data_IF_375241538624
#
_entry.id   IF_375241538624
#
_cell.length_a   1.000
_cell.length_b   1.000
_cell.length_c   1.000
_cell.angle_alpha   90.00
_cell.angle_beta   90.00
_cell.angle_gamma   90.00
#
_symmetry.space_group_name_H-M   'P 1'
#
loop_
_entity.id
_entity.type
_entity.pdbx_description
1 polymer ?
#
# COMPACT_ATOMS: atom_id res chain seq x y z
N UNK A 1 -29.34 -3.80 7.18
CA UNK A 1 -27.99 -4.46 6.50
C UNK A 1 -27.05 -3.84 8.02
N UNK A 2 -27.07 -4.61 9.03
CA UNK A 2 -26.49 -4.36 10.02
C UNK A 2 -24.86 -5.32 10.13
N UNK A 3 -24.12 -4.43 9.63
CA UNK A 3 -22.48 -4.37 9.69
C UNK A 3 -22.22 -3.92 11.17
N UNK A 4 -21.74 -4.78 11.81
CA UNK A 4 -20.98 -5.12 13.11
C UNK A 4 -19.76 -3.71 12.95
N UNK A 5 -20.22 -2.98 14.30
CA UNK A 5 -19.05 -2.07 14.63
C UNK A 5 -17.53 -2.26 14.46
N UNK A 6 -17.14 -3.68 14.46
CA UNK A 6 -16.17 -3.70 14.27
C UNK A 6 -15.54 -4.30 12.97
N UNK A 7 -16.74 -4.20 12.06
CA UNK A 7 -16.44 -4.53 10.90
C UNK A 7 -16.20 -2.73 9.96
N UNK A 8 -17.07 -2.19 11.10
CA UNK A 8 -16.62 -0.77 10.43
C UNK A 8 -15.37 0.16 10.83
N UNK A 9 -14.98 -0.18 11.94
CA UNK A 9 -13.47 0.28 12.48
C UNK A 9 -12.42 -0.56 11.54
N UNK A 10 -12.26 -1.50 11.22
CA UNK A 10 -11.38 -2.52 10.39
C UNK A 10 -11.29 -1.72 9.02
N UNK A 11 -12.09 -1.24 8.38
CA UNK A 11 -12.28 -1.03 7.39
C UNK A 11 -11.89 0.73 6.98
N UNK A 12 -12.02 1.46 8.53
CA UNK A 12 -11.41 2.82 8.68
C UNK A 12 -10.31 2.58 8.68
N UNK A 13 -9.68 1.80 9.44
CA UNK A 13 -8.44 1.58 9.62
C UNK A 13 -7.73 1.25 8.71
N UNK A 14 -7.99 0.40 8.14
CA UNK A 14 -7.57 0.18 6.63
C UNK A 14 -7.27 1.17 5.51
N UNK A 15 -8.26 1.80 5.22
CA UNK A 15 -8.69 3.08 4.43
C UNK A 15 -7.67 4.34 4.77
N UNK A 16 -7.74 4.29 6.23
CA UNK A 16 -6.21 5.47 7.02
C UNK A 16 -5.06 4.75 6.47
N UNK A 17 -4.63 3.44 6.52
CA UNK A 17 -3.37 2.92 6.80
C UNK A 17 -3.24 3.69 4.72
N UNK A 18 -3.94 3.10 3.97
CA UNK A 18 -4.16 3.15 2.39
C UNK A 18 -3.84 4.76 1.87
N UNK A 19 -4.27 5.64 2.61
CA UNK A 19 -4.10 6.90 2.65
C UNK A 19 -3.27 8.16 2.90
N UNK A 20 -2.77 7.20 4.50
CA UNK A 20 -0.81 7.83 4.42
C UNK A 20 0.01 7.59 3.39
N UNK A 21 -0.01 6.06 3.28
CA UNK A 21 0.48 5.55 2.21
C UNK A 21 0.27 6.28 0.79
N UNK A 22 -0.58 6.37 0.38
CA UNK A 22 -0.91 7.59 -1.12
C UNK A 22 -0.29 9.38 -0.94
N UNK A 23 -0.74 9.67 0.50
CA UNK A 23 -0.54 11.12 0.90
C UNK A 23 1.67 11.26 0.72
N UNK A 24 2.15 9.95 0.91
CA UNK A 24 3.41 10.40 1.19
C UNK A 24 3.87 9.64 -0.10
N UNK A 25 3.34 9.18 -1.17
CA UNK A 25 3.95 8.59 -2.46
C UNK A 25 3.62 9.66 -3.58
N UNK A 26 3.04 10.23 -2.97
CA UNK A 26 2.51 11.88 -3.77
C UNK A 26 3.14 12.46 -3.19
N UNK A 27 3.71 12.93 -2.24
CA UNK A 27 5.25 13.88 -1.66
C UNK A 27 6.12 13.37 -2.29
N UNK A 28 6.54 12.44 -1.78
CA UNK A 28 8.24 11.98 -2.45
C UNK A 28 8.04 11.51 -3.69
N UNK A 29 6.99 11.64 -4.84
CA UNK A 29 7.37 11.47 -6.25
C UNK A 29 7.92 12.96 -6.88
N UNK A 30 8.18 13.50 -6.68
CA UNK A 30 8.29 14.80 -6.90
C UNK A 30 9.95 14.48 -6.92
N UNK A 31 10.21 14.39 -6.08
CA UNK A 31 11.75 14.19 -5.84
C UNK A 31 11.97 13.25 -6.20
N UNK A 32 11.67 11.87 -6.32
CA UNK A 32 11.98 11.24 -7.02
C UNK A 32 12.36 10.96 -8.21
N UNK A 33 11.41 11.46 -9.38
CA UNK A 33 11.20 11.83 -10.55
C UNK A 33 12.72 12.13 -10.89
N UNK A 34 13.60 13.34 -9.54
CA UNK A 34 14.61 13.76 -10.32
C UNK A 34 15.68 12.98 -10.34
N UNK A 35 15.81 11.65 -9.64
CA UNK A 35 16.86 10.79 -10.02
C UNK A 35 16.81 10.06 -11.66
N UNK A 36 15.39 10.38 -12.19
CA UNK A 36 15.71 9.58 -13.56
C UNK A 36 14.69 10.79 -14.63
N UNK A 37 15.37 12.22 -14.83
CA UNK A 37 14.61 12.99 -15.67
C UNK A 37 13.80 12.82 -16.66
N UNK A 38 14.52 11.70 -17.78
CA UNK A 38 14.12 11.57 -19.49
C UNK A 38 13.60 10.20 -19.23
N UNK A 39 13.50 9.59 -17.91
CA UNK A 39 12.69 7.83 -18.35
C UNK A 39 11.73 8.16 -17.74
N UNK A 40 10.92 6.63 -17.15
CA UNK A 40 10.23 5.79 -16.52
C UNK A 40 10.52 6.21 -15.01
N UNK A 41 10.51 7.65 -14.70
CA UNK A 41 11.44 7.53 -13.43
C UNK A 41 10.30 7.05 -12.22
N UNK A 42 10.95 6.94 -10.76
CA UNK A 42 10.50 6.49 -9.90
C UNK A 42 9.14 7.41 -8.79
N UNK A 43 9.20 8.78 -9.69
CA UNK A 43 7.99 9.35 -9.48
C UNK A 43 6.79 9.01 -10.07
N UNK A 44 6.87 8.41 -11.23
CA UNK A 44 5.59 7.97 -11.79
C UNK A 44 5.33 6.86 -11.08
N UNK A 45 6.27 6.09 -10.78
CA UNK A 45 5.74 4.60 -9.82
C UNK A 45 5.02 5.11 -8.61
N UNK A 46 5.86 6.25 -8.11
CA UNK A 46 4.97 6.66 -6.58
C UNK A 46 3.53 7.41 -6.89
N UNK A 47 3.54 8.26 -7.89
CA UNK A 47 1.88 8.79 -8.72
C UNK A 47 1.04 7.13 -8.56
N UNK A 48 1.58 6.10 -9.46
CA UNK A 48 0.85 4.98 -10.12
C UNK A 48 0.03 3.80 -8.69
N UNK A 49 1.72 4.05 -7.81
CA UNK A 49 1.49 3.43 -6.46
C UNK A 49 0.19 4.00 -5.32
N UNK A 50 0.05 5.34 -5.02
CA UNK A 50 -0.59 6.34 -4.63
C UNK A 50 -2.36 6.37 -5.49
N UNK A 51 -2.24 6.17 -6.79
CA UNK A 51 -3.67 6.46 -7.63
C UNK A 51 -3.91 4.93 -7.04
N UNK A 52 -3.65 3.97 -7.27
CA UNK A 52 -4.07 2.38 -6.85
C UNK A 52 -4.37 2.49 -5.41
N UNK A 53 -4.12 3.04 -4.43
CA UNK A 53 -4.10 2.81 -2.83
C UNK A 53 -5.18 3.72 -2.41
N UNK A 54 -5.25 4.92 -3.09
CA UNK A 54 -6.82 5.41 -3.08
C UNK A 54 -7.98 4.64 -3.51
N UNK A 55 -7.91 4.13 -5.02
CA UNK A 55 -8.66 3.00 -5.46
C UNK A 55 -9.25 2.14 -4.76
N UNK A 56 -8.14 1.18 -3.76
CA UNK A 56 -8.50 0.33 -3.19
C UNK A 56 -8.63 0.43 -1.22
N UNK A 57 -8.11 1.98 -1.65
CA UNK A 57 -8.91 2.21 0.20
C UNK A 57 -10.31 2.78 0.29
N UNK A 58 -10.93 3.28 -1.30
CA UNK A 58 -12.41 3.49 -1.45
C UNK A 58 -13.35 2.74 -1.92
N UNK A 59 -12.48 1.32 -2.51
CA UNK A 59 -12.96 -0.21 -2.57
C UNK A 59 -13.24 -0.89 -1.49
N UNK A 60 -12.35 -0.87 -0.29
CA UNK A 60 -12.62 -1.65 1.03
C UNK A 60 -13.35 -0.68 1.86
N UNK A 61 -13.52 0.57 1.61
CA UNK A 61 -14.66 1.54 2.41
C UNK A 61 -15.94 1.62 2.08
N UNK A 62 -16.76 1.14 0.82
CA UNK A 62 -17.37 0.52 -0.01
C UNK A 62 -17.96 -0.46 0.23
N UNK A 63 -17.06 -1.50 0.20
CA UNK A 63 -17.66 -2.56 -0.14
C UNK A 63 -17.45 -3.94 0.92
N UNK A 64 -16.02 -4.16 1.54
CA UNK A 64 -15.80 -4.52 2.63
C UNK A 64 -15.87 -5.64 1.92
N UNK A 65 -15.58 -6.49 1.02
CA UNK A 65 -15.73 -7.71 0.68
C UNK A 65 -14.40 -8.32 0.68
N UNK A 66 -14.47 -9.55 0.26
CA UNK A 66 -13.21 -10.68 0.21
C UNK A 66 -12.12 -10.01 -0.57
N UNK A 67 -12.56 -9.90 -2.30
CA UNK A 67 -11.33 -8.90 -2.92
C UNK A 67 -11.09 -7.72 -2.88
N UNK A 68 -12.14 -6.84 -2.07
CA UNK A 68 -11.49 -5.63 -1.10
C UNK A 68 -10.11 -6.14 -0.84
N UNK A 69 -10.20 -6.55 0.60
CA UNK A 69 -9.20 -7.07 1.52
C UNK A 69 -8.51 -7.84 0.56
N UNK A 70 -8.25 -8.75 -0.14
CA UNK A 70 -6.94 -9.50 -1.20
C UNK A 70 -6.62 -8.17 -1.61
N UNK A 71 -7.27 -7.16 -2.31
CA UNK A 71 -6.71 -6.10 -3.10
C UNK A 71 -5.69 -5.02 -2.14
N UNK A 72 -6.28 -4.64 -1.21
CA UNK A 72 -5.48 -4.20 -0.16
C UNK A 72 -4.01 -4.88 0.62
N UNK A 73 -4.22 -6.14 0.42
CA UNK A 73 -3.16 -7.05 1.18
C UNK A 73 -2.35 -6.68 -0.30
N UNK A 74 -3.01 -6.72 -1.22
CA UNK A 74 -1.63 -6.74 -2.38
C UNK A 74 -0.82 -5.46 -2.44
N UNK A 75 -1.68 -4.74 -2.62
CA UNK A 75 -0.99 -3.34 -2.26
C UNK A 75 -0.36 -2.80 -1.61
N UNK A 76 -0.98 -2.93 -0.43
CA UNK A 76 -0.11 -2.39 1.18
C UNK A 76 1.49 -2.90 1.20
N UNK A 77 1.14 -4.45 0.85
CA UNK A 77 2.26 -5.50 0.72
C UNK A 77 3.00 -5.52 0.23
N UNK A 78 2.74 -5.24 -1.30
CA UNK A 78 4.11 -4.60 -2.31
C UNK A 78 4.86 -3.74 -1.92
N UNK A 79 4.14 -2.95 -1.53
CA UNK A 79 4.27 -1.51 -0.93
C UNK A 79 5.63 -1.56 0.20
N UNK A 80 5.00 -2.05 1.24
CA UNK A 80 6.09 -2.53 2.01
C UNK A 80 7.26 -3.43 1.67
N UNK A 81 7.25 -4.07 0.94
CA UNK A 81 8.05 -5.28 0.21
C UNK A 81 9.19 -4.46 0.17
N UNK A 82 8.87 -3.53 -1.08
CA UNK A 82 9.46 -2.76 -1.83
C UNK A 82 10.34 -1.97 -0.81
N UNK A 83 9.88 -1.17 -0.14
CA UNK A 83 10.44 -0.11 1.19
C UNK A 83 11.95 -1.17 1.71
N UNK A 84 11.09 -2.20 1.92
CA UNK A 84 12.07 -2.62 2.60
C UNK A 84 13.33 -3.25 1.74
N UNK A 85 12.84 -3.96 0.84
CA UNK A 85 13.93 -4.63 -0.30
C UNK A 85 14.82 -3.75 -0.51
N UNK A 86 14.18 -2.68 -1.06
CA UNK A 86 14.99 -0.85 -1.76
C UNK A 86 15.69 -0.60 -0.47
N UNK A 87 15.35 -0.45 0.74
CA UNK A 87 16.62 -0.70 1.63
C UNK A 87 17.61 -1.35 2.16
N UNK A 88 17.35 -2.81 2.44
CA UNK A 88 18.28 -3.81 2.33
C UNK A 88 19.05 -4.20 1.19
N UNK A 89 18.50 -3.93 -0.10
CA UNK A 89 19.36 -5.00 -1.08
C UNK A 89 19.51 -3.59 -1.66
N UNK A 90 20.69 -3.97 -2.34
CA UNK A 90 21.27 -2.64 -4.07
C UNK A 90 20.80 -3.32 -4.81
N UNK A 91 19.81 -2.71 -5.47
CA UNK A 91 19.06 -2.89 -6.69
C UNK A 91 19.57 -1.80 -7.61
N UNK A 92 20.51 -2.93 -8.54
CA UNK A 92 21.39 -1.16 -9.61
C UNK A 92 19.72 -0.67 -10.65
N UNK A 93 20.35 0.38 -11.31
CA UNK A 93 19.68 0.14 -12.45
C UNK A 93 18.88 -0.72 -13.72
N UNK A 94 18.05 -0.63 -13.98
CA UNK A 94 17.28 -1.94 -14.65
C UNK A 94 16.83 -0.75 -15.76
N UNK A 95 17.55 -1.19 -17.26
CA UNK A 95 16.95 -0.54 -18.63
C UNK A 95 16.55 1.00 -18.02
N UNK A 96 15.33 1.39 -18.14
CA UNK A 96 14.48 2.71 -18.07
C UNK A 96 14.68 2.84 -16.49
N UNK A 97 14.53 2.00 -15.64
CA UNK A 97 14.44 2.42 -14.35
C UNK A 97 15.59 2.79 -13.43
N UNK A 98 15.95 3.69 -12.71
CA UNK A 98 16.89 4.27 -11.93
C UNK A 98 17.06 2.99 -10.80
N UNK A 99 18.14 3.11 -10.21
CA UNK A 99 18.64 2.57 -8.97
C UNK A 99 17.84 2.82 -8.05
N UNK A 100 16.89 1.92 -7.56
CA UNK A 100 15.80 1.99 -6.63
C UNK A 100 16.44 1.94 -5.14
N UNK A 101 17.79 1.99 -5.09
CA UNK A 101 18.44 1.56 -3.46
C UNK A 101 18.54 2.97 -2.31
N UNK A 102 17.89 2.83 -1.67
CA UNK A 102 17.44 3.69 -0.97
C UNK A 102 17.61 3.14 0.63
N UNK A 103 19.21 3.50 1.25
CA UNK A 103 19.70 2.89 2.60
C UNK A 103 19.24 4.18 3.41
N UNK A 104 18.98 5.33 2.90
CA UNK A 104 18.68 6.08 4.45
C UNK A 104 17.00 5.71 5.21
N UNK A 105 17.13 5.63 6.26
CA UNK A 105 15.42 6.09 6.81
C UNK A 105 15.19 7.37 7.62
N UNK A 106 14.33 8.15 6.64
CA UNK A 106 14.09 9.54 6.78
C UNK A 106 12.28 9.18 7.42
N UNK A 107 11.85 10.02 7.72
CA UNK A 107 10.03 10.63 8.15
C UNK A 107 9.28 9.72 7.54
N UNK A 108 9.16 10.29 6.39
CA UNK A 108 8.40 9.90 5.50
C UNK A 108 8.29 8.52 5.10
N UNK A 109 9.52 8.12 4.44
CA UNK A 109 9.82 6.75 4.40
C UNK A 109 9.32 5.59 5.68
N UNK A 110 9.96 5.94 6.72
CA UNK A 110 8.89 5.29 8.42
C UNK A 110 7.63 5.36 7.85
N UNK A 111 7.53 6.21 8.06
CA UNK A 111 5.40 6.53 7.73
C UNK A 111 5.20 5.55 6.98
N UNK A 112 5.53 5.81 5.98
CA UNK A 112 4.67 4.47 4.62
C UNK A 112 5.49 3.25 5.40
N UNK A 113 6.35 2.85 5.41
CA UNK A 113 6.65 1.19 6.13
C UNK A 113 5.81 0.93 7.12
N UNK A 114 5.49 1.72 7.80
CA UNK A 114 4.75 1.54 9.14
C UNK A 114 3.23 1.71 8.59
N UNK A 115 2.42 2.32 8.21
CA UNK A 115 1.16 2.46 6.88
C UNK A 115 0.91 1.24 6.23
N UNK A 116 1.72 1.20 5.52
CA UNK A 116 1.88 -0.62 4.60
C UNK A 116 1.90 -1.23 5.34
N UNK A 117 2.38 -1.76 6.35
CA UNK A 117 2.88 -2.56 6.87
C UNK A 117 1.68 -3.01 8.06
N UNK A 118 1.29 -2.08 8.43
CA UNK A 118 -0.06 -2.19 9.55
C UNK A 118 -1.20 -2.39 8.41
N UNK A 119 -1.09 -1.58 7.11
CA UNK A 119 -2.82 -1.59 6.76
C UNK A 119 -2.51 -3.49 6.02
N UNK A 120 -1.29 -3.77 5.77
CA UNK A 120 -1.50 -5.04 4.64
C UNK A 120 -1.99 -6.02 6.18
N UNK A 121 -1.58 -6.49 7.47
CA UNK A 121 -1.68 -7.02 8.35
C UNK A 121 -3.37 -7.16 8.76
N UNK A 122 -3.60 -5.39 8.75
CA UNK A 122 -5.35 -5.52 9.33
C UNK A 122 -6.52 -5.96 7.66
N UNK A 123 -5.66 -5.95 6.53
CA UNK A 123 -6.47 -6.17 5.41
C UNK A 123 -6.35 -7.80 5.27
N UNK A 124 -5.03 -8.02 5.80
CA UNK A 124 -4.69 -9.77 5.89
C UNK A 124 -6.09 -10.49 6.84
N UNK A 125 -6.32 -9.50 8.09
CA UNK A 125 -6.98 -10.09 9.02
C UNK A 125 -8.83 -10.16 8.69
N UNK A 126 -8.92 -8.89 7.71
CA UNK A 126 -10.01 -8.98 7.12
C UNK A 126 -10.74 -10.15 6.14
N UNK A 127 -9.70 -10.30 5.45
CA UNK A 127 -9.59 -11.12 4.19
C UNK A 127 -10.08 -12.73 4.84
N UNK A 128 -9.43 -13.10 6.25
CA UNK A 128 -9.07 -14.45 6.64
C UNK A 128 -10.62 -14.44 7.38
N UNK A 129 -10.98 -13.29 8.03
CA UNK A 129 -12.70 -13.34 8.43
C UNK A 129 -13.49 -13.58 7.97
N UNK A 130 -13.94 -12.90 6.54
CA UNK A 130 -14.44 -12.61 5.37
C UNK A 130 -14.48 -14.25 5.03
N UNK A 131 -13.57 -14.63 5.06
CA UNK A 131 -13.50 -16.39 4.45
C UNK A 131 -13.88 -17.56 5.41
N UNK A 132 -13.74 -17.04 6.30
CA UNK A 132 -14.19 -18.12 7.58
C UNK A 132 -15.74 -17.90 7.69
N UNK A 133 -16.28 -16.50 7.51
CA UNK A 133 -17.72 -16.47 7.63
C UNK A 133 -18.25 -17.14 5.88
N UNK A 134 -17.96 -17.36 5.08
CA UNK A 134 -18.41 -17.71 3.71
C UNK A 134 -18.55 -19.45 3.85
N UNK A 135 -17.40 -19.62 4.53
CA UNK A 135 -17.63 -21.64 4.78
C UNK A 135 -18.61 -22.06 5.83
N UNK A 136 -18.90 -21.19 6.80
CA UNK A 136 -20.13 -21.44 7.85
C UNK A 136 -21.35 -21.28 7.27
N UNK A 137 -21.28 -20.74 6.17
CA UNK A 137 -22.87 -20.62 5.45
C UNK A 137 -22.99 -21.42 4.72
N UNK A 138 -21.91 -22.80 4.22
CA UNK A 138 -22.63 -23.65 3.44
C UNK A 138 -22.34 -24.61 3.87
#
# INVERSE_FOLDING_TARGET
MNRRPRDILLRLLIAAALGIDAVVHLDLASGYQLGAPGGIGEGNLFRLEAAVAILVGLYVLIRGSRPAYAAAVVVAGSAFIAVLLYRYVDIPAIGPLPSMYEPVWFFEKTLSAAAEGLGAVLAAVGYVRQRASARRRR
#
